data_IF_902698495643
#
_entry.id   IF_902698495643
#
_cell.length_a   1.000
_cell.length_b   1.000
_cell.length_c   1.000
_cell.angle_alpha   90.00
_cell.angle_beta   90.00
_cell.angle_gamma   90.00
#
_symmetry.space_group_name_H-M   'P 1'
#
loop_
_entity.id
_entity.type
_entity.pdbx_description
1 polymer ?
#
# COMPACT_ATOMS: atom_id res chain seq x y z
N UNK A 1 -6.95 9.96 -3.05
CA UNK A 1 -7.38 8.74 -2.74
C UNK A 1 -8.49 7.86 -3.43
N UNK A 2 -9.63 7.91 -3.59
CA UNK A 2 -10.86 7.06 -4.17
C UNK A 2 -10.69 7.84 -5.78
N UNK A 3 -9.95 8.50 -6.19
CA UNK A 3 -9.80 8.97 -7.49
C UNK A 3 -8.96 8.23 -8.24
N UNK A 4 -7.51 7.56 -7.32
CA UNK A 4 -6.35 6.86 -8.12
C UNK A 4 -6.94 5.92 -7.98
N UNK A 5 -8.15 5.09 -7.45
CA UNK A 5 -8.62 3.96 -6.78
C UNK A 5 -9.59 3.46 -7.95
N UNK A 6 -10.26 4.33 -9.04
CA UNK A 6 -11.55 3.78 -9.06
C UNK A 6 -12.09 4.03 -11.12
N UNK A 7 -10.49 4.78 -11.68
CA UNK A 7 -10.41 4.89 -13.30
C UNK A 7 -9.19 4.08 -13.75
N UNK A 8 -9.09 3.48 -14.33
CA UNK A 8 -8.39 2.85 -15.62
C UNK A 8 -9.34 2.09 -15.87
N UNK A 9 -9.33 2.07 -16.44
CA UNK A 9 -10.21 1.03 -17.53
C UNK A 9 -9.29 1.51 -18.94
N UNK A 10 -8.68 0.44 -19.81
CA UNK A 10 -7.69 0.66 -20.29
C UNK A 10 -6.42 0.75 -20.45
N UNK A 11 -5.37 -0.70 -20.48
CA UNK A 11 -4.04 -0.08 -21.22
C UNK A 11 -3.18 -0.29 -19.86
N UNK A 12 -2.41 -1.19 -19.49
CA UNK A 12 -1.46 -1.97 -19.00
C UNK A 12 -0.66 -0.75 -18.42
N UNK A 13 -1.01 -0.68 -16.73
CA UNK A 13 0.35 -0.97 -15.51
C UNK A 13 0.05 -0.73 -14.02
N UNK A 14 -0.86 -0.03 -13.49
CA UNK A 14 -1.93 -0.23 -12.46
C UNK A 14 -2.93 -0.36 -11.98
N UNK A 15 -2.48 -1.74 -11.19
CA UNK A 15 -3.84 -2.31 -10.98
C UNK A 15 -4.38 -1.06 -9.62
N UNK A 16 -5.75 -0.33 -9.67
CA UNK A 16 -5.66 0.42 -8.50
C UNK A 16 -5.99 -0.86 -7.67
N UNK A 17 -5.55 -0.06 -6.45
CA UNK A 17 -5.05 -0.99 -5.29
C UNK A 17 -6.59 -1.05 -4.40
N UNK A 18 -7.39 -2.55 -4.20
CA UNK A 18 -8.40 -2.20 -3.10
C UNK A 18 -8.02 -2.96 -2.08
N UNK A 19 -7.51 -1.23 -0.96
CA UNK A 19 -7.04 -1.76 0.58
C UNK A 19 -8.54 -1.50 1.56
N UNK A 20 -8.82 -2.45 2.48
CA UNK A 20 -9.84 -2.33 3.22
C UNK A 20 -9.83 -0.77 3.57
N UNK A 21 -10.60 -0.39 4.14
CA UNK A 21 -11.13 0.64 5.16
C UNK A 21 -10.33 1.16 6.32
N UNK A 22 -10.03 0.02 7.03
CA UNK A 22 -9.22 0.31 7.93
C UNK A 22 -7.61 0.79 7.61
N UNK A 23 -7.30 0.30 6.71
CA UNK A 23 -6.01 0.24 6.28
C UNK A 23 -5.93 1.65 5.55
N UNK A 24 -6.77 2.38 4.99
CA UNK A 24 -7.38 3.68 4.21
C UNK A 24 -6.90 4.65 6.10
N UNK A 25 -7.60 4.49 6.65
CA UNK A 25 -8.00 5.16 8.15
C UNK A 25 -6.60 5.01 8.94
N UNK A 26 -6.07 4.08 8.95
CA UNK A 26 -4.13 3.98 9.41
C UNK A 26 -3.66 4.94 8.28
N UNK A 27 -3.59 4.98 6.86
CA UNK A 27 -3.03 5.76 6.23
C UNK A 27 -3.32 7.30 6.43
N UNK A 28 -4.67 7.70 6.92
CA UNK A 28 -5.00 8.86 7.01
C UNK A 28 -4.57 9.62 8.51
N UNK A 29 -4.18 8.29 9.40
CA UNK A 29 -3.68 8.96 10.79
C UNK A 29 -2.45 8.83 10.83
N UNK A 30 -1.53 8.12 10.03
CA UNK A 30 -0.15 8.19 10.02
C UNK A 30 0.06 9.72 9.09
N UNK A 31 -0.78 9.60 8.01
CA UNK A 31 0.32 10.99 7.17
C UNK A 31 -0.59 11.94 6.57
N UNK A 32 -1.53 12.45 8.40
CA UNK A 32 -2.29 13.57 7.83
C UNK A 32 -2.33 14.55 8.94
N UNK A 33 -1.99 15.37 8.74
CA UNK A 33 -2.31 16.85 9.42
C UNK A 33 -3.60 17.78 9.10
N UNK A 34 -4.19 17.95 10.42
CA UNK A 34 -5.11 19.01 10.38
C UNK A 34 -6.41 18.51 9.77
N UNK A 35 -6.95 17.16 9.54
CA UNK A 35 -7.42 16.38 8.17
C UNK A 35 -7.37 16.83 6.92
N UNK A 36 -6.34 17.19 6.40
CA UNK A 36 -5.96 17.41 5.32
C UNK A 36 -4.22 16.17 4.77
N UNK A 37 -3.93 15.99 3.97
CA UNK A 37 -2.90 15.45 3.30
C UNK A 37 -2.32 16.08 2.51
N UNK A 38 -0.79 16.28 2.56
CA UNK A 38 0.19 17.00 1.65
C UNK A 38 -0.08 16.28 0.49
N UNK A 39 0.87 17.33 -0.72
CA UNK A 39 0.72 16.55 -1.93
C UNK A 39 2.09 15.64 -1.67
N UNK A 40 3.14 16.03 -0.68
CA UNK A 40 4.08 15.10 -0.66
C UNK A 40 3.93 13.89 0.21
N UNK A 41 3.17 13.85 1.34
CA UNK A 41 2.64 13.03 2.23
C UNK A 41 1.69 11.95 1.44
N UNK A 42 0.99 12.51 0.58
CA UNK A 42 -0.03 11.64 -0.44
C UNK A 42 0.76 10.58 -1.37
N UNK A 43 1.87 11.18 -1.72
CA UNK A 43 2.67 10.72 -2.83
C UNK A 43 4.04 9.77 -2.20
N UNK A 44 4.39 9.95 -1.45
CA UNK A 44 4.98 8.77 -0.05
C UNK A 44 4.33 7.97 0.17
N UNK A 45 2.88 8.07 0.63
CA UNK A 45 1.96 7.49 1.25
C UNK A 45 1.40 6.49 -0.02
N UNK A 46 1.52 6.75 -0.93
CA UNK A 46 0.51 6.00 -2.25
C UNK A 46 2.30 4.71 -3.09
N UNK A 47 3.31 5.33 -2.86
CA UNK A 47 4.68 4.67 -3.06
C UNK A 47 5.24 3.47 -1.71
N UNK A 48 5.08 4.09 -0.82
CA UNK A 48 4.95 3.15 0.49
C UNK A 48 3.96 2.03 0.29
N UNK A 49 2.42 2.55 0.23
CA UNK A 49 1.64 1.15 -0.08
C UNK A 49 2.27 0.31 -1.43
N UNK A 50 2.58 0.92 -2.45
CA UNK A 50 2.66 -0.04 -3.55
C UNK A 50 3.77 -1.06 -3.12
N UNK A 51 4.97 -0.09 -2.75
CA UNK A 51 6.27 -1.40 -2.24
C UNK A 51 5.69 -2.67 -1.29
N UNK A 52 5.10 -2.22 -0.47
CA UNK A 52 4.61 -3.25 0.74
C UNK A 52 3.81 -4.23 -0.48
N UNK A 53 2.80 -3.78 -1.47
CA UNK A 53 2.12 -4.82 -1.52
C UNK A 53 2.75 -5.83 -3.29
N UNK A 54 3.70 -5.00 -3.23
CA UNK A 54 4.57 -5.70 -4.49
C UNK A 54 5.80 -6.50 -3.76
N UNK A 55 6.23 -6.27 -2.93
CA UNK A 55 6.87 -7.42 -1.39
C UNK A 55 6.33 -8.44 -1.47
N UNK A 56 4.48 -8.46 -0.93
CA UNK A 56 3.42 -9.24 -0.68
C UNK A 56 3.58 -10.11 -1.33
N UNK A 57 3.42 -9.95 -3.01
CA UNK A 57 3.15 -10.07 -3.97
C UNK A 57 4.76 -11.36 -4.20
N UNK A 58 5.58 -10.94 -4.35
CA UNK A 58 6.41 -11.56 -4.48
C UNK A 58 6.68 -13.01 -3.06
N UNK A 59 6.00 -12.64 -1.61
CA UNK A 59 5.97 -13.78 -1.17
C UNK A 59 4.95 -14.60 -1.21
N UNK A 60 3.60 -14.11 -2.32
CA UNK A 60 2.52 -14.97 -2.11
C UNK A 60 2.52 -15.29 -3.77
N UNK A 61 3.36 -15.97 -4.47
CA UNK A 61 3.26 -16.52 -5.60
C UNK A 61 1.97 -17.02 -6.14
N UNK A 62 1.36 -18.31 -5.17
CA UNK A 62 0.17 -18.74 -5.36
C UNK A 62 -0.61 -18.52 -5.14
N UNK A 63 -0.75 -17.28 -4.99
CA UNK A 63 -2.30 -16.01 -4.12
C UNK A 63 -2.97 -16.78 -3.14
N UNK A 64 -2.40 -16.98 -2.19
CA UNK A 64 -3.22 -17.74 -1.24
C UNK A 64 -3.85 -16.91 -0.23
N UNK A 65 -3.34 -15.68 -0.12
CA UNK A 65 -3.58 -14.89 0.26
C UNK A 65 -2.94 -14.32 1.67
N UNK A 66 -1.90 -15.58 1.87
CA UNK A 66 -1.06 -15.29 3.24
C UNK A 66 0.17 -15.84 3.24
N UNK A 67 1.00 -15.68 3.80
CA UNK A 67 2.40 -15.63 4.13
C UNK A 67 3.35 -16.08 5.35
N UNK A 68 4.06 -16.97 5.20
CA UNK A 68 5.13 -17.23 6.14
C UNK A 68 6.04 -16.43 6.40
N UNK A 69 6.68 -15.71 7.46
CA UNK A 69 7.37 -14.88 7.13
C UNK A 69 8.32 -15.08 8.78
N UNK A 70 9.87 -14.69 8.74
CA UNK A 70 10.11 -14.40 10.10
C UNK A 70 10.13 -13.31 10.81
N UNK A 71 10.37 -13.17 11.97
CA UNK A 71 10.37 -12.11 12.70
C UNK A 71 11.00 -10.87 12.12
N UNK A 72 12.37 -11.53 11.77
CA UNK A 72 13.94 -10.84 11.17
C UNK A 72 13.44 -10.11 9.69
N UNK A 73 12.78 -11.36 8.82
CA UNK A 73 12.22 -10.53 7.62
C UNK A 73 11.72 -9.76 7.48
N UNK A 74 10.21 -9.61 8.51
CA UNK A 74 9.13 -8.79 8.80
C UNK A 74 9.58 -7.69 9.04
N UNK A 75 10.10 -7.47 9.97
CA UNK A 75 11.38 -6.60 10.50
C UNK A 75 11.93 -5.70 9.44
N UNK A 76 12.63 -6.39 8.94
CA UNK A 76 13.55 -5.35 7.59
C UNK A 76 13.08 -5.05 6.53
N UNK A 77 11.34 -5.65 6.60
CA UNK A 77 10.59 -4.76 5.36
C UNK A 77 9.54 -3.89 5.86
N UNK A 78 9.56 -3.67 6.74
CA UNK A 78 8.50 -2.75 7.85
C UNK A 78 9.05 -1.59 7.94
N UNK A 79 10.42 -1.40 7.96
CA UNK A 79 11.14 -0.78 8.54
C UNK A 79 11.95 0.34 7.48
N UNK A 80 12.47 -0.74 6.49
CA UNK A 80 13.07 -0.31 5.39
C UNK A 80 12.77 0.13 3.85
N UNK A 81 11.39 -0.59 3.70
CA UNK A 81 10.57 -0.01 3.07
C UNK A 81 9.32 0.72 4.02
#
# INVERSE_FOLDING_TARGET
IYLLLRNTTATERFPGYCVNQHVLKGLVLRYGHDRKISFQDFIGCAVKLMCMIDIYDQWDPDKENSVTVTRNEWLKITMYC
#
